data_IF_073165676517
#
_entry.id   IF_073165676517
#
_cell.length_a   1.000
_cell.length_b   1.000
_cell.length_c   1.000
_cell.angle_alpha   90.00
_cell.angle_beta   90.00
_cell.angle_gamma   90.00
#
_symmetry.space_group_name_H-M   'P 1'
#
loop_
_entity.id
_entity.type
_entity.pdbx_description
1 polymer ?
#
# COMPACT_ATOMS: atom_id res chain seq x y z
N UNK A 1 -20.66 22.86 -10.34
CA UNK A 1 -19.83 22.03 -11.71
C UNK A 1 -20.61 20.55 -11.71
N UNK A 2 -20.98 20.15 -12.17
CA UNK A 2 -21.89 18.32 -12.54
C UNK A 2 -20.11 17.55 -12.27
N UNK A 3 -20.01 16.69 -11.64
CA UNK A 3 -19.00 16.05 -12.16
C UNK A 3 -19.60 14.55 -13.52
N UNK A 4 -19.08 15.03 -14.00
CA UNK A 4 -18.62 13.95 -15.61
C UNK A 4 -19.05 12.48 -14.94
N UNK A 5 -19.69 12.12 -15.07
CA UNK A 5 -19.65 10.68 -14.28
C UNK A 5 -18.64 9.92 -15.42
N UNK A 6 -17.51 9.18 -14.66
CA UNK A 6 -16.70 8.42 -15.73
C UNK A 6 -17.63 7.23 -16.27
N UNK A 7 -17.78 7.54 -17.65
CA UNK A 7 -18.18 6.76 -18.39
C UNK A 7 -17.70 5.00 -18.59
N UNK A 8 -18.34 3.99 -18.27
CA UNK A 8 -17.86 2.88 -17.99
C UNK A 8 -17.03 2.39 -19.19
N UNK A 9 -16.23 2.00 -19.54
CA UNK A 9 -15.33 1.55 -20.92
C UNK A 9 -16.71 0.44 -21.74
N UNK A 10 -16.44 0.66 -22.90
CA UNK A 10 -17.30 -0.47 -23.66
C UNK A 10 -17.07 -1.84 -23.11
N UNK A 11 -18.04 -2.48 -23.13
CA UNK A 11 -18.07 -4.08 -22.79
C UNK A 11 -17.19 -4.93 -23.49
N UNK A 12 -16.48 -4.58 -24.60
CA UNK A 12 -15.34 -5.04 -25.31
C UNK A 12 -14.32 -4.92 -25.02
N UNK A 13 -14.03 -3.23 -24.45
CA UNK A 13 -12.66 -2.70 -24.25
C UNK A 13 -12.21 -3.89 -22.61
N UNK A 14 -13.14 -3.86 -21.80
CA UNK A 14 -13.36 -4.91 -20.83
C UNK A 14 -13.08 -6.06 -20.58
N UNK A 15 -13.43 -7.02 -21.40
CA UNK A 15 -13.23 -8.19 -22.37
C UNK A 15 -11.47 -8.16 -22.58
N UNK A 16 -11.26 -7.54 -23.10
CA UNK A 16 -9.83 -7.77 -23.73
C UNK A 16 -9.26 -7.25 -22.88
N UNK A 17 -9.16 -6.31 -21.61
CA UNK A 17 -8.64 -6.12 -20.62
C UNK A 17 -8.37 -7.30 -19.50
N UNK A 18 -9.61 -7.82 -19.46
CA UNK A 18 -9.19 -9.15 -18.81
C UNK A 18 -8.70 -10.07 -19.28
N UNK A 19 -9.25 -10.77 -20.89
CA UNK A 19 -8.20 -11.75 -21.45
C UNK A 19 -6.66 -11.63 -21.17
N UNK A 20 -6.11 -10.02 -21.27
CA UNK A 20 -4.58 -9.27 -21.24
C UNK A 20 -4.20 -9.88 -20.00
N UNK A 21 -5.26 -9.49 -18.97
CA UNK A 21 -4.46 -9.73 -17.79
C UNK A 21 -4.50 -11.70 -17.27
N UNK A 22 -5.59 -11.91 -17.77
CA UNK A 22 -4.88 -13.43 -17.62
C UNK A 22 -3.93 -13.86 -18.50
N UNK A 23 -3.21 -13.52 -19.70
CA UNK A 23 -2.59 -13.88 -20.59
C UNK A 23 -1.03 -13.36 -19.56
N UNK A 24 -0.89 -12.10 -19.75
CA UNK A 24 0.37 -11.78 -18.31
C UNK A 24 0.61 -11.97 -17.44
N UNK A 25 -0.43 -12.49 -16.63
CA UNK A 25 -0.61 -13.48 -15.34
C UNK A 25 -0.32 -14.79 -15.09
N UNK A 26 -0.14 -15.34 -16.36
CA UNK A 26 0.16 -16.85 -16.46
C UNK A 26 2.32 -16.74 -16.52
N UNK A 27 2.52 -15.30 -16.81
CA UNK A 27 3.50 -15.09 -16.75
C UNK A 27 4.42 -14.62 -15.58
N UNK A 28 4.03 -14.24 -14.72
CA UNK A 28 4.01 -14.06 -13.38
C UNK A 28 5.36 -14.90 -12.70
N UNK A 29 6.39 -14.50 -12.46
CA UNK A 29 7.52 -15.59 -11.52
C UNK A 29 7.42 -15.49 -10.41
N UNK A 30 6.38 -16.27 -8.81
CA UNK A 30 6.56 -15.87 -7.64
C UNK A 30 7.42 -16.11 -6.42
N UNK A 31 8.90 -16.96 -7.29
CA UNK A 31 10.08 -17.22 -6.78
C UNK A 31 11.21 -16.36 -7.13
N UNK A 32 12.49 -16.80 -6.52
CA UNK A 32 13.41 -15.74 -6.28
C UNK A 32 14.04 -16.50 -7.66
N UNK A 33 14.55 -15.54 -8.60
CA UNK A 33 15.11 -15.74 -10.00
C UNK A 33 16.79 -15.23 -9.83
N UNK A 34 16.95 -14.42 -9.02
CA UNK A 34 18.60 -13.87 -8.99
C UNK A 34 19.57 -14.76 -7.60
N UNK A 35 20.50 -14.67 -7.72
CA UNK A 35 21.46 -14.80 -6.78
C UNK A 35 21.45 -14.14 -5.64
N UNK A 36 21.19 -12.32 -5.66
CA UNK A 36 21.30 -11.62 -4.40
C UNK A 36 19.86 -11.92 -3.69
N UNK A 37 18.48 -12.30 -4.33
CA UNK A 37 17.91 -12.41 -3.72
C UNK A 37 17.55 -13.36 -2.39
N UNK A 38 18.74 -14.28 -2.50
CA UNK A 38 18.59 -15.28 -1.50
C UNK A 38 19.70 -15.39 -0.80
N UNK A 39 20.74 -13.88 -0.81
CA UNK A 39 21.66 -13.95 0.32
C UNK A 39 20.74 -12.95 1.52
N UNK A 40 21.03 -13.64 2.72
CA UNK A 40 20.47 -13.25 3.60
C UNK A 40 20.61 -11.31 3.69
N UNK A 41 21.70 -10.76 3.51
CA UNK A 41 22.32 -9.44 3.25
C UNK A 41 22.11 -8.91 2.03
N UNK A 42 21.52 -9.42 0.74
CA UNK A 42 21.28 -9.14 -0.51
C UNK A 42 22.51 -8.63 -1.12
N UNK A 43 23.76 -9.79 -0.75
CA UNK A 43 25.20 -9.43 -1.22
C UNK A 43 24.80 -9.73 -3.05
N UNK A 44 25.57 -8.12 -3.67
CA UNK A 44 24.90 -8.51 -5.26
C UNK A 44 24.36 -7.50 -5.80
N UNK A 45 23.13 -6.82 -4.66
CA UNK A 45 22.34 -5.91 -4.92
C UNK A 45 22.83 -4.52 -4.75
N UNK A 46 22.88 -4.03 -5.58
CA UNK A 46 23.76 -2.37 -5.87
C UNK A 46 22.36 -1.25 -6.07
N UNK A 47 21.17 -1.27 -6.82
CA UNK A 47 20.61 -1.00 -7.30
C UNK A 47 19.17 -1.40 -6.85
N UNK A 48 17.92 -0.84 -6.08
CA UNK A 48 16.92 -0.70 -6.07
C UNK A 48 16.31 0.64 -6.55
N UNK A 49 14.93 0.23 -7.54
CA UNK A 49 14.28 1.02 -8.05
C UNK A 49 12.78 1.52 -6.99
N UNK A 50 12.42 2.71 -7.57
CA UNK A 50 10.54 3.70 -7.32
C UNK A 50 10.28 3.59 -8.17
N UNK A 51 9.00 3.45 -8.23
CA UNK A 51 8.15 4.06 -9.21
C UNK A 51 6.59 4.50 -8.21
N UNK A 52 6.03 5.51 -8.90
CA UNK A 52 4.89 5.78 -8.31
C UNK A 52 4.14 6.54 -9.90
N UNK A 53 2.90 7.10 -9.52
CA UNK A 53 1.83 7.90 -9.99
C UNK A 53 0.95 8.37 -9.73
N UNK A 54 1.42 9.70 -9.79
CA UNK A 54 0.73 10.65 -9.00
C UNK A 54 -0.68 11.89 -9.41
N UNK A 55 -1.93 11.65 -9.53
CA UNK A 55 -2.62 12.74 -10.27
C UNK A 55 -2.34 13.63 -9.58
N UNK A 56 -3.14 14.61 -10.03
CA UNK A 56 -2.74 15.91 -10.49
C UNK A 56 -4.63 16.64 -9.60
N UNK A 57 -4.34 17.24 -8.66
CA UNK A 57 -5.50 17.24 -7.83
C UNK A 57 -6.87 17.88 -8.19
N UNK A 58 -7.71 17.20 -8.11
CA UNK A 58 -8.76 17.26 -9.20
C UNK A 58 -9.00 17.16 -10.78
N UNK A 59 -7.96 16.32 -11.08
CA UNK A 59 -7.90 15.66 -12.61
C UNK A 59 -7.83 14.71 -12.09
N UNK A 60 -8.40 13.65 -12.96
CA UNK A 60 -8.49 12.30 -12.72
C UNK A 60 -7.78 11.92 -14.57
N UNK A 61 -7.43 12.78 -15.08
CA UNK A 61 -6.72 12.29 -16.35
C UNK A 61 -5.35 12.50 -16.00
N UNK A 62 -4.98 14.10 -15.78
CA UNK A 62 -3.50 14.42 -15.92
C UNK A 62 -2.81 13.58 -14.57
N UNK A 63 -1.83 13.22 -14.70
CA UNK A 63 -0.90 12.48 -13.66
C UNK A 63 0.36 12.19 -13.74
N UNK A 64 1.50 12.47 -12.99
CA UNK A 64 2.77 12.31 -13.37
C UNK A 64 3.74 11.10 -12.96
N UNK A 65 4.19 9.99 -14.29
CA UNK A 65 4.40 9.09 -13.67
C UNK A 65 6.31 9.15 -13.16
N UNK A 66 6.62 8.76 -11.81
CA UNK A 66 7.88 8.55 -11.43
C UNK A 66 8.57 7.31 -11.52
N UNK A 67 9.75 7.77 -12.04
CA UNK A 67 10.86 6.26 -11.61
C UNK A 67 12.36 7.23 -11.19
N UNK A 68 12.33 6.42 -10.16
CA UNK A 68 13.20 6.64 -9.44
C UNK A 68 14.34 5.37 -9.35
N UNK A 69 16.05 5.78 -9.56
CA UNK A 69 17.17 4.32 -8.82
C UNK A 69 17.88 4.76 -7.90
N UNK A 70 17.87 4.25 -6.65
CA UNK A 70 18.61 4.67 -5.27
C UNK A 70 19.54 3.08 -5.31
N UNK A 71 20.95 3.63 -4.87
CA UNK A 71 22.24 2.74 -4.44
C UNK A 71 21.54 1.63 -3.58
N UNK A 72 22.34 1.09 -3.35
CA UNK A 72 21.23 0.12 -1.50
C UNK A 72 22.99 -0.67 -1.61
N UNK A 73 23.16 -0.70 -0.33
CA UNK A 73 21.78 -0.45 1.04
C UNK A 73 21.98 1.16 1.36
N UNK A 74 23.00 1.93 0.29
CA UNK A 74 22.87 3.23 1.35
C UNK A 74 21.42 4.14 1.20
N UNK A 75 20.95 3.74 0.14
CA UNK A 75 19.73 4.54 -0.23
C UNK A 75 19.40 5.50 -0.81
N UNK A 76 20.74 6.23 -2.10
CA UNK A 76 20.95 7.30 -2.03
C UNK A 76 20.39 7.98 -3.55
N UNK A 77 19.84 8.42 -4.13
CA UNK A 77 19.23 8.53 -5.76
C UNK A 77 20.21 9.01 -6.28
N UNK A 78 20.43 8.05 -7.49
CA UNK A 78 21.34 7.94 -8.28
C UNK A 78 20.69 8.54 -9.99
N UNK A 79 19.17 8.42 -9.83
CA UNK A 79 18.85 8.60 -11.25
C UNK A 79 16.96 8.90 -10.26
N UNK A 80 16.79 10.06 -11.63
CA UNK A 80 15.18 10.20 -11.73
C UNK A 80 14.94 10.39 -13.02
N UNK A 81 13.43 10.22 -13.28
CA UNK A 81 12.79 10.79 -14.38
C UNK A 81 10.79 10.49 -14.14
N UNK A 82 10.59 12.05 -14.41
CA UNK A 82 9.33 12.50 -13.91
C UNK A 82 9.12 12.95 -15.26
N UNK A 83 7.86 12.49 -15.41
CA UNK A 83 6.87 13.23 -16.78
C UNK A 83 5.42 13.23 -16.45
N UNK A 84 4.68 14.61 -16.77
CA UNK A 84 3.53 14.37 -16.91
C UNK A 84 3.00 13.49 -17.87
N UNK A 85 1.77 12.92 -17.89
CA UNK A 85 1.16 12.29 -18.79
C UNK A 85 -0.39 12.63 -18.49
N UNK A 86 -1.36 12.03 -19.89
CA UNK A 86 -2.46 12.08 -19.87
C UNK A 86 -3.05 10.41 -19.60
N UNK A 87 -3.28 9.97 -18.81
CA UNK A 87 -4.07 8.98 -18.76
C UNK A 87 -5.70 8.70 -19.16
N UNK A 88 -5.70 8.41 -20.28
CA UNK A 88 -6.89 8.23 -21.27
C UNK A 88 -8.03 7.02 -21.05
N UNK A 89 -7.03 6.11 -20.92
CA UNK A 89 -7.89 4.64 -20.29
C UNK A 89 -9.16 5.22 -19.20
N UNK A 90 -10.06 4.64 -19.30
CA UNK A 90 -11.16 4.69 -18.10
C UNK A 90 -10.96 4.15 -16.84
N UNK A 91 -11.19 4.81 -15.74
CA UNK A 91 -10.94 4.17 -14.49
C UNK A 91 -12.00 3.12 -14.02
N UNK A 92 -11.77 1.52 -14.03
CA UNK A 92 -12.28 0.79 -13.51
C UNK A 92 -11.19 0.14 -12.43
N UNK A 93 -12.21 -0.37 -11.39
CA UNK A 93 -11.85 -1.12 -9.87
C UNK A 93 -10.99 -2.22 -10.64
N UNK A 94 -9.86 -2.88 -9.98
CA UNK A 94 -9.00 -4.03 -10.76
C UNK A 94 -7.91 -3.44 -12.13
N UNK A 95 -8.72 -2.82 -12.73
CA UNK A 95 -8.01 -2.61 -14.28
C UNK A 95 -6.85 -1.26 -14.29
N UNK A 96 -6.02 -0.47 -12.97
CA UNK A 96 -5.69 0.76 -12.72
C UNK A 96 -4.55 0.86 -13.65
N UNK A 97 -3.89 -0.72 -13.46
CA UNK A 97 -2.42 -0.99 -14.15
C UNK A 97 -3.02 -0.86 -16.06
N UNK A 98 -4.04 -0.47 -16.59
CA UNK A 98 -4.00 -0.24 -17.76
C UNK A 98 -3.62 1.24 -18.31
N UNK A 99 -4.16 2.19 -16.81
CA UNK A 99 -4.12 3.44 -16.92
C UNK A 99 -2.63 4.27 -16.99
N UNK A 100 -1.71 3.10 -15.87
CA UNK A 100 -0.32 3.60 -15.21
C UNK A 100 0.41 3.03 -16.16
N UNK A 101 0.82 1.56 -16.34
CA UNK A 101 2.11 0.61 -16.52
C UNK A 101 2.45 1.53 -18.24
N UNK A 102 1.62 1.66 -19.18
CA UNK A 102 2.34 1.81 -20.41
C UNK A 102 3.72 2.80 -20.17
N UNK A 103 3.04 4.23 -19.26
CA UNK A 103 4.26 5.29 -18.70
C UNK A 103 5.32 4.89 -17.99
N UNK A 104 5.19 3.60 -17.00
CA UNK A 104 6.09 3.22 -16.28
C UNK A 104 7.07 2.31 -17.00
N UNK A 105 6.70 1.62 -18.04
CA UNK A 105 7.39 0.52 -18.89
C UNK A 105 8.39 1.67 -19.71
N UNK A 106 7.27 3.04 -20.18
CA UNK A 106 8.07 3.96 -21.23
C UNK A 106 9.01 4.36 -20.22
N UNK A 107 9.18 5.02 -18.72
CA UNK A 107 9.53 5.22 -17.60
C UNK A 107 11.32 4.35 -18.02
N UNK A 108 10.98 2.74 -17.88
CA UNK A 108 12.21 2.06 -17.61
C UNK A 108 12.87 2.09 -18.81
N UNK A 109 12.15 1.90 -19.97
CA UNK A 109 13.04 1.88 -21.71
C UNK A 109 13.97 3.03 -21.62
N UNK A 110 13.61 4.07 -21.11
CA UNK A 110 14.27 5.51 -21.32
C UNK A 110 15.26 5.23 -20.92
N UNK A 111 15.53 4.78 -19.51
CA UNK A 111 16.48 4.73 -18.51
C UNK A 111 17.88 3.52 -18.93
N UNK A 112 16.74 2.27 -19.26
CA UNK A 112 17.63 1.83 -20.27
C UNK A 112 18.39 2.20 -21.58
N UNK A 113 17.96 2.42 -22.46
CA UNK A 113 18.55 3.81 -22.90
C UNK A 113 19.48 4.80 -23.11
N UNK A 114 19.24 5.27 -21.64
CA UNK A 114 19.85 6.41 -21.86
C UNK A 114 21.14 6.39 -20.32
N UNK A 115 20.95 5.66 -19.39
CA UNK A 115 21.86 5.13 -18.74
C UNK A 115 21.88 3.27 -18.54
N UNK A 116 22.28 2.64 -18.63
CA UNK A 116 21.95 1.49 -18.80
C UNK A 116 22.47 0.49 -17.41
N UNK A 117 23.59 1.55 -17.02
CA UNK A 117 24.46 1.05 -16.12
C UNK A 117 23.47 1.09 -14.65
N UNK A 118 22.75 2.53 -14.99
CA UNK A 118 21.95 2.83 -13.64
C UNK A 118 20.63 1.65 -13.94
N UNK A 119 20.41 0.74 -14.63
CA UNK A 119 19.17 0.10 -14.47
C UNK A 119 18.90 -0.50 -13.00
N UNK A 120 17.91 -0.74 -12.30
CA UNK A 120 17.45 -1.40 -11.16
C UNK A 120 17.75 -3.09 -11.31
N UNK A 121 17.58 -3.15 -10.45
CA UNK A 121 17.88 -4.76 -10.15
C UNK A 121 16.09 -5.16 -9.99
N UNK A 122 15.72 -4.36 -9.25
CA UNK A 122 14.54 -4.88 -8.70
C UNK A 122 13.21 -2.96 -8.40
N UNK A 123 12.36 -2.93 -8.76
CA UNK A 123 11.51 -2.12 -8.38
C UNK A 123 10.54 -1.98 -7.24
N UNK A 124 10.05 -1.01 -6.06
CA UNK A 124 9.37 -1.27 -5.58
C UNK A 124 8.48 -0.42 -6.20
N UNK A 125 7.25 -1.09 -5.93
CA UNK A 125 6.21 -0.06 -6.56
C UNK A 125 5.00 0.02 -5.49
N UNK A 126 4.87 1.60 -6.15
CA UNK A 126 3.14 2.38 -5.03
C UNK A 126 1.97 1.39 -5.72
N UNK A 127 1.59 0.51 -4.87
CA UNK A 127 0.67 -0.62 -5.69
C UNK A 127 0.64 -1.98 -5.08
N UNK A 128 -0.47 -2.57 -5.64
CA UNK A 128 -0.53 -4.10 -5.44
C UNK A 128 0.43 -5.04 -6.26
N UNK A 129 0.57 -6.09 -6.38
CA UNK A 129 1.17 -7.67 -6.31
C UNK A 129 0.17 -8.48 -7.42
N UNK A 130 0.39 -9.69 -6.56
CA UNK A 130 -0.57 -10.50 -6.29
C UNK A 130 -1.84 -9.88 -5.18
N UNK A 131 -1.80 -9.14 -4.25
CA UNK A 131 -2.56 -8.77 -3.95
C UNK A 131 -3.63 -8.06 -4.25
N UNK A 132 -4.52 -8.79 -5.13
CA UNK A 132 -5.22 -7.85 -6.24
C UNK A 132 -6.39 -8.70 -6.50
N UNK A 133 -7.71 -7.91 -6.72
CA UNK A 133 -8.87 -8.49 -7.40
C UNK A 133 -8.82 -9.93 -8.62
N UNK A 134 -7.84 -10.12 -9.82
CA UNK A 134 -7.52 -10.89 -10.21
C UNK A 134 -6.13 -11.33 -9.86
N UNK A 135 -5.40 -11.36 -8.99
CA UNK A 135 -4.08 -11.85 -8.34
C UNK A 135 -2.93 -11.08 -9.93
N UNK A 136 -3.57 -10.13 -10.36
CA UNK A 136 -2.41 -9.45 -11.24
C UNK A 136 -2.49 -7.49 -11.29
N UNK A 137 -1.77 -7.09 -9.87
CA UNK A 137 -1.67 -6.14 -9.49
C UNK A 137 -0.50 -5.19 -10.91
N UNK A 138 -0.34 -3.63 -10.52
CA UNK A 138 0.15 -2.76 -11.53
C UNK A 138 1.93 -3.31 -11.22
N UNK A 139 2.40 -3.89 -10.20
CA UNK A 139 3.40 -4.49 -9.44
C UNK A 139 4.18 -5.71 -10.66
N UNK A 140 3.04 -6.38 -10.19
CA UNK A 140 3.00 -7.75 -11.70
C UNK A 140 2.84 -7.33 -13.10
N UNK A 141 2.09 -6.18 -13.27
CA UNK A 141 2.10 -6.03 -14.58
C UNK A 141 2.83 -5.13 -15.13
N UNK A 142 3.64 -4.37 -14.67
CA UNK A 142 5.16 -3.44 -14.44
C UNK A 142 6.25 -5.25 -14.98
N UNK A 143 5.96 -5.63 -13.77
CA UNK A 143 6.89 -6.62 -13.75
C UNK A 143 7.25 -7.75 -14.89
N UNK A 144 6.43 -7.93 -15.05
CA UNK A 144 5.86 -8.93 -16.94
C UNK A 144 6.41 -8.54 -18.12
N UNK A 145 5.88 -6.99 -17.90
CA UNK A 145 6.22 -6.06 -19.30
C UNK A 145 8.19 -5.75 -19.34
N UNK A 146 8.42 -5.56 -17.88
CA UNK A 146 9.82 -4.95 -18.02
C UNK A 146 10.75 -6.20 -18.10
N UNK A 147 10.24 -7.21 -17.62
CA UNK A 147 11.49 -8.57 -16.97
C UNK A 147 11.93 -8.40 -16.02
N UNK A 148 11.63 -7.40 -15.11
CA UNK A 148 12.74 -7.12 -14.04
C UNK A 148 11.61 -7.91 -12.86
N UNK A 149 12.72 -7.96 -12.04
CA UNK A 149 11.79 -7.92 -10.14
C UNK A 149 11.10 -7.00 -10.03
N UNK A 150 9.62 -7.24 -9.68
CA UNK A 150 9.11 -6.40 -8.54
C UNK A 150 8.70 -6.71 -7.79
N UNK A 151 7.93 -5.74 -6.19
CA UNK A 151 7.23 -5.38 -5.42
C UNK A 151 6.03 -5.03 -5.49
N UNK A 152 5.02 -5.27 -5.09
CA UNK A 152 3.99 -4.52 -4.65
C UNK A 152 4.20 -3.90 -3.50
N UNK A 153 3.72 -2.90 -3.06
CA UNK A 153 4.26 -2.18 -1.91
C UNK A 153 3.36 -1.17 -1.43
N UNK A 154 1.47 -1.84 -1.07
CA UNK A 154 -0.03 -0.74 -0.73
C UNK A 154 0.69 -0.21 0.33
N UNK A 155 -0.42 0.86 0.73
CA UNK A 155 -0.20 1.49 1.62
C UNK A 155 -1.27 1.49 2.45
N UNK A 156 -2.23 0.23 2.08
CA UNK A 156 -3.46 0.10 2.54
C UNK A 156 -3.96 -1.43 2.30
N UNK A 157 -4.89 -2.25 2.83
CA UNK A 157 -5.16 -3.31 2.62
C UNK A 157 -6.50 -3.46 1.48
N UNK A 158 -5.40 -4.31 0.52
CA UNK A 158 -7.00 -4.49 -0.46
C UNK A 158 -7.94 -6.13 -0.22
N UNK A 159 -9.15 -5.70 -0.18
CA UNK A 159 -10.58 -6.33 -0.26
C UNK A 159 -10.55 -7.32 -0.75
N UNK A 160 -10.18 -8.56 -1.05
CA UNK A 160 -9.94 -9.13 -1.83
C UNK A 160 -9.97 -11.12 -1.39
N UNK A 161 -10.21 -11.60 -2.13
CA UNK A 161 -10.85 -12.79 -1.76
C UNK A 161 -10.57 -13.36 -0.16
N UNK A 162 -11.75 -12.48 0.42
CA UNK A 162 -12.37 -12.53 1.68
C UNK A 162 -11.40 -11.71 2.46
N UNK A 163 -10.53 -11.14 2.15
CA UNK A 163 -9.42 -10.19 2.93
C UNK A 163 -10.39 -9.21 3.44
N UNK A 164 -9.98 -8.63 4.43
CA UNK A 164 -11.31 -7.48 5.02
C UNK A 164 -10.40 -6.70 6.09
N UNK A 165 -10.39 -5.37 6.47
CA UNK A 165 -10.22 -4.68 7.66
C UNK A 165 -10.93 -4.58 8.90
N UNK A 166 -11.11 -6.08 9.47
CA UNK A 166 -11.92 -6.15 10.42
C UNK A 166 -11.32 -6.35 11.57
N UNK A 167 -11.85 -6.66 12.76
CA UNK A 167 -11.85 -6.32 14.21
C UNK A 167 -10.59 -7.70 14.21
N UNK A 168 -10.34 -8.39 13.73
CA UNK A 168 -9.29 -9.69 13.86
C UNK A 168 -8.28 -9.40 13.13
N UNK A 169 -8.64 -8.67 11.86
CA UNK A 169 -6.63 -7.60 11.49
C UNK A 169 -6.37 -6.84 11.77
N UNK A 170 -7.19 -6.09 12.96
CA UNK A 170 -6.85 -4.74 13.48
C UNK A 170 -6.10 -5.28 15.16
N UNK A 171 -6.32 -6.57 15.53
CA UNK A 171 -5.79 -7.59 16.35
C UNK A 171 -4.52 -7.65 16.25
N UNK A 172 -4.29 -8.51 15.16
CA UNK A 172 -2.86 -8.69 14.43
C UNK A 172 -2.21 -7.58 14.57
N UNK A 173 -2.47 -6.37 13.71
CA UNK A 173 -1.71 -5.20 13.62
C UNK A 173 -1.45 -4.97 14.84
N UNK A 174 -2.10 -4.69 16.48
CA UNK A 174 -1.70 -4.71 17.34
C UNK A 174 -1.19 -5.30 18.06
N UNK A 175 -0.65 -6.58 17.85
CA UNK A 175 0.48 -7.53 17.55
C UNK A 175 1.76 -7.51 17.50
N UNK A 176 1.85 -6.20 16.50
CA UNK A 176 3.58 -5.67 15.68
C UNK A 176 3.93 -5.20 16.79
N UNK A 177 4.72 -5.23 17.01
CA UNK A 177 5.81 -4.71 17.86
C UNK A 177 7.04 -3.87 17.39
N UNK A 178 7.81 -4.32 16.66
CA UNK A 178 8.61 -3.99 16.05
C UNK A 178 9.02 -3.56 14.93
N UNK A 179 9.71 -2.89 14.35
CA UNK A 179 9.61 -3.12 12.51
C UNK A 179 10.19 -4.21 12.23
N UNK A 180 9.77 -4.71 11.05
CA UNK A 180 10.03 -5.92 10.49
C UNK A 180 8.86 -7.42 10.94
N UNK A 181 8.18 -7.10 12.27
CA UNK A 181 7.49 -8.02 11.92
C UNK A 181 6.42 -7.77 11.20
N UNK A 182 5.97 -8.69 11.22
CA UNK A 182 5.01 -9.31 9.92
C UNK A 182 3.93 -10.68 10.24
N UNK A 183 3.01 -10.35 8.74
CA UNK A 183 2.01 -11.74 9.58
C UNK A 183 1.36 -11.98 7.68
N UNK A 184 0.95 -13.01 7.81
CA UNK A 184 0.55 -13.31 6.20
C UNK A 184 -0.89 -12.69 6.28
N UNK A 185 -1.14 -12.61 4.80
CA UNK A 185 -2.59 -11.87 4.76
C UNK A 185 -2.97 -13.64 3.42
N UNK A 186 -4.07 -14.31 4.50
CA UNK A 186 -4.33 -15.45 3.28
C UNK A 186 -5.51 -15.14 3.51
N UNK A 187 -6.50 -15.52 2.04
CA UNK A 187 -7.27 -15.09 1.74
C UNK A 187 -8.38 -16.38 2.02
N UNK A 188 -9.62 -16.00 1.81
CA UNK A 188 -10.60 -17.17 1.92
C UNK A 188 -10.17 -18.59 0.89
N UNK A 189 -9.62 -18.52 -0.24
CA UNK A 189 -8.90 -19.65 -0.99
C UNK A 189 -8.00 -20.36 0.08
N UNK A 190 -7.39 -19.77 1.31
CA UNK A 190 -6.58 -20.23 1.91
C UNK A 190 -4.79 -20.02 1.23
N UNK A 191 -4.72 -19.06 -0.06
CA UNK A 191 -3.54 -18.77 -0.58
C UNK A 191 -3.26 -17.49 0.26
N UNK A 192 -2.10 -17.77 0.46
CA UNK A 192 -1.53 -16.41 1.12
C UNK A 192 -1.12 -15.29 -0.02
N UNK A 193 -1.60 -14.19 -0.59
CA UNK A 193 -1.53 -12.88 -0.83
C UNK A 193 -0.49 -11.95 -1.15
N UNK A 194 0.02 -11.80 0.16
CA UNK A 194 0.92 -10.57 0.77
C UNK A 194 1.09 -11.09 2.28
N UNK A 195 1.94 -9.88 2.69
CA UNK A 195 2.11 -9.78 3.88
C UNK A 195 1.81 -8.27 4.44
N UNK A 196 1.13 -8.73 6.22
CA UNK A 196 1.31 -7.21 6.80
C UNK A 196 2.69 -6.92 7.25
N UNK A 197 3.44 -5.81 7.04
CA UNK A 197 4.43 -5.68 7.61
C UNK A 197 4.35 -4.23 8.23
N UNK A 198 4.80 -3.96 9.55
CA UNK A 198 5.31 -2.97 10.22
C UNK A 198 6.80 -2.52 9.73
N UNK A 199 6.90 -1.44 9.32
CA UNK A 199 7.94 -1.11 8.24
C UNK A 199 8.82 -0.42 9.14
N UNK A 200 8.47 0.33 9.97
CA UNK A 200 8.87 1.29 10.99
C UNK A 200 9.06 1.27 12.49
N UNK A 201 9.73 1.23 13.47
CA UNK A 201 9.67 1.34 15.01
C UNK A 201 8.94 2.39 15.34
N UNK A 202 8.22 3.40 14.59
CA UNK A 202 7.71 4.60 14.99
C UNK A 202 6.26 4.67 13.83
N UNK A 203 5.79 3.67 13.38
CA UNK A 203 5.02 3.75 12.64
C UNK A 203 4.21 2.72 13.19
N UNK A 204 3.06 2.58 13.77
CA UNK A 204 2.02 1.53 13.51
C UNK A 204 1.28 0.59 12.31
N UNK A 205 0.68 1.18 11.67
CA UNK A 205 0.01 1.43 10.17
C UNK A 205 1.05 0.75 9.17
N UNK A 206 1.07 -0.76 8.97
CA UNK A 206 1.37 -1.13 8.08
C UNK A 206 1.75 -1.00 6.88
N UNK A 207 2.61 -1.79 6.10
CA UNK A 207 2.35 -1.58 4.75
C UNK A 207 1.71 -3.32 4.36
N UNK A 208 1.44 -3.31 2.84
CA UNK A 208 1.03 -4.50 2.33
C UNK A 208 1.56 -5.01 1.33
N UNK A 209 2.66 -5.99 1.64
CA UNK A 209 3.48 -6.29 0.48
C UNK A 209 3.39 -7.52 0.09
N UNK A 210 3.27 -7.66 -1.46
CA UNK A 210 2.63 -8.71 -2.49
C UNK A 210 3.61 -8.68 -3.28
N UNK A 211 4.01 -9.80 -3.71
CA UNK A 211 4.44 -10.23 -5.34
C UNK A 211 4.28 -9.25 -6.21
N UNK A 212 5.13 -9.09 -6.85
CA UNK A 212 5.05 -8.90 -8.25
C UNK A 212 5.46 -9.72 -9.33
N UNK A 213 6.83 -9.43 -9.65
CA UNK A 213 7.56 -10.79 -10.65
C UNK A 213 8.65 -10.74 -9.84
N UNK A 214 9.01 -12.27 -10.17
CA UNK A 214 10.36 -12.42 -9.98
C UNK A 214 11.11 -12.34 -9.13
N UNK A 215 10.13 -12.77 -7.96
CA UNK A 215 10.65 -12.68 -6.35
C UNK A 215 9.97 -13.11 -5.26
N UNK A 216 10.77 -14.00 -4.51
CA UNK A 216 9.31 -14.53 -3.33
C UNK A 216 9.19 -13.37 -2.92
N UNK A 217 8.15 -14.15 -1.96
CA UNK A 217 7.24 -13.03 -0.83
C UNK A 217 8.20 -13.11 0.65
N UNK A 218 8.73 -13.86 0.91
CA UNK A 218 9.38 -13.39 1.96
C UNK A 218 11.01 -12.56 1.72
N UNK A 219 11.87 -13.22 0.23
CA UNK A 219 12.44 -11.58 0.02
C UNK A 219 11.87 -10.32 -0.49
N UNK A 220 11.32 -10.45 -0.97
CA UNK A 220 9.91 -8.80 -1.13
C UNK A 220 9.73 -8.46 0.60
N UNK A 221 9.48 -9.05 1.22
CA UNK A 221 8.94 -8.44 2.62
C UNK A 221 10.57 -7.57 3.19
N UNK A 222 11.82 -8.85 3.11
CA UNK A 222 12.64 -8.27 3.73
C UNK A 222 13.46 -7.58 3.24
N UNK A 223 13.52 -7.24 1.95
CA UNK A 223 13.94 -6.04 0.89
C UNK A 223 13.14 -4.82 1.34
N UNK A 224 11.91 -4.91 1.11
CA UNK A 224 11.24 -3.75 1.94
C UNK A 224 11.26 -3.19 3.10
N UNK A 225 11.75 -3.67 4.06
CA UNK A 225 11.64 -3.46 4.89
C UNK A 225 13.63 -2.89 5.07
N UNK A 226 14.45 -3.51 4.78
CA UNK A 226 15.55 -3.11 4.15
C UNK A 226 16.23 -1.58 3.55
N UNK A 227 14.85 -1.56 2.62
CA UNK A 227 14.68 -0.18 1.86
C UNK A 227 13.91 0.61 2.87
N UNK A 228 13.29 0.95 4.55
CA UNK A 228 12.45 1.11 4.76
C UNK A 228 13.51 2.74 6.23
N UNK A 229 13.90 3.84 5.77
CA UNK A 229 14.64 4.68 6.57
C UNK A 229 13.20 5.28 7.68
N UNK A 230 12.21 5.22 6.97
CA UNK A 230 10.94 5.64 6.98
C UNK A 230 9.92 4.87 7.59
N UNK A 231 8.66 5.03 7.72
CA UNK A 231 7.42 3.74 7.51
C UNK A 231 7.14 3.65 5.94
N UNK A 232 7.55 4.69 4.69
CA UNK A 232 7.40 4.21 3.49
C UNK A 232 8.83 3.63 2.91
N UNK A 233 9.40 2.76 2.41
CA UNK A 233 10.28 2.23 1.86
C UNK A 233 10.80 3.83 0.92
N UNK A 234 12.13 3.73 0.62
CA UNK A 234 12.36 4.96 0.30
C UNK A 234 13.09 5.01 -1.19
N UNK A 235 12.99 3.80 -2.16
CA UNK A 235 11.98 4.23 -3.42
C UNK A 235 10.86 4.70 -3.48
N UNK A 236 9.92 4.50 -3.20
CA UNK A 236 8.82 4.18 -2.94
C UNK A 236 8.45 6.29 -2.73
N UNK A 237 8.75 6.13 -1.06
CA UNK A 237 8.97 8.01 -1.18
C UNK A 237 9.31 8.68 -1.93
N UNK A 238 10.70 8.67 -2.68
CA UNK A 238 11.65 9.18 -3.03
C UNK A 238 10.59 9.38 -5.25
N UNK A 239 9.85 8.36 -5.25
CA UNK A 239 8.78 8.24 -6.49
C UNK A 239 7.79 9.47 -6.33
N UNK A 240 7.59 9.30 -5.04
CA UNK A 240 6.25 10.04 -4.58
C UNK A 240 6.70 11.36 -4.85
N UNK A 241 7.99 11.66 -3.73
CA UNK A 241 7.76 13.33 -3.65
C UNK A 241 8.25 13.68 -5.14
N UNK A 242 9.05 12.94 -5.45
CA UNK A 242 9.25 13.47 -7.05
C UNK A 242 8.29 13.98 -7.85
N UNK A 243 7.07 12.91 -8.22
CA UNK A 243 5.98 13.02 -8.75
C UNK A 243 5.16 14.45 -8.22
N UNK A 244 4.95 14.72 -7.24
CA UNK A 244 4.02 15.78 -6.47
C UNK A 244 4.68 16.92 -6.54
N UNK A 245 6.13 16.87 -6.33
CA UNK A 245 7.49 18.49 -6.50
C UNK A 245 7.15 19.03 -8.40
N UNK A 246 6.79 17.67 -8.66
CA UNK A 246 7.56 17.53 -10.94
C UNK A 246 5.68 18.35 -10.93
N UNK A 247 5.01 17.88 -10.95
CA UNK A 247 3.02 18.17 -10.78
C UNK A 247 3.25 20.28 -10.31
N UNK A 248 3.56 20.33 -9.59
CA UNK A 248 3.74 21.78 -9.04
C UNK A 248 4.54 22.36 -9.37
N UNK A 249 5.55 22.27 -10.11
CA UNK A 249 6.57 23.02 -10.61
C UNK A 249 5.65 23.05 -12.19
N UNK A 250 5.58 22.20 -12.79
CA UNK A 250 4.91 22.19 -14.39
C UNK A 250 3.41 23.18 -14.20
N UNK A 251 2.81 23.10 -13.37
CA UNK A 251 1.28 23.57 -13.21
C UNK A 251 1.19 24.60 -12.58
N UNK A 252 2.18 25.31 -12.34
CA UNK A 252 1.77 26.23 -10.76
C UNK A 252 1.44 26.11 -9.80
N UNK A 253 2.22 26.32 -8.91
CA UNK A 253 1.20 26.81 -7.81
C UNK A 253 0.07 27.53 -7.55
N UNK A 254 -1.23 27.70 -7.22
CA UNK A 254 -1.36 28.39 -7.19
C UNK A 254 -1.30 29.96 -6.68
N UNK A 255 -0.73 31.24 -7.02
CA UNK A 255 -0.29 32.25 -6.65
C UNK A 255 -1.17 32.81 -5.11
N UNK A 256 0.12 32.97 -4.06
CA UNK A 256 -0.74 33.59 -2.76
C UNK A 256 -1.75 34.25 -3.11
N UNK A 257 -2.83 34.82 -2.48
CA UNK A 257 -3.65 35.87 -3.11
C UNK A 257 -2.60 37.23 -2.96
N UNK A 258 -2.40 38.25 -4.16
CA UNK A 258 -1.64 39.15 -3.75
C UNK A 258 -1.86 39.87 -2.91
N UNK A 259 -0.98 40.70 -2.00
CA UNK A 259 -1.03 41.45 -0.52
C UNK A 259 -2.07 42.84 -1.28
N UNK A 260 -3.11 42.82 -0.54
CA UNK A 260 -3.91 44.15 -1.05
C UNK A 260 -5.49 44.07 -1.53
N UNK A 261 -6.31 43.17 -1.52
CA UNK A 261 -7.38 44.11 -1.36
C UNK A 261 -8.33 43.53 -0.28
N UNK A 262 -9.40 44.14 0.34
CA UNK A 262 -9.45 44.56 1.61
C UNK A 262 -10.51 43.92 2.24
N UNK A 263 -10.25 43.63 3.64
CA UNK A 263 -11.53 42.53 3.97
C UNK A 263 -12.84 43.25 4.63
N UNK A 264 -13.68 43.52 3.70
CA UNK A 264 -14.77 44.06 4.12
C UNK A 264 -16.37 43.42 3.52
N UNK A 265 -16.92 42.86 4.11
CA UNK A 265 -18.34 42.40 4.47
C UNK A 265 -18.12 41.28 4.95
N UNK A 266 -18.78 41.64 6.28
CA UNK A 266 -19.14 40.79 7.73
C UNK A 266 -20.63 40.38 7.63
N UNK A 267 -21.27 39.44 6.71
CA UNK A 267 -22.80 39.14 6.43
C UNK A 267 -23.02 38.87 8.12
N UNK A 268 -23.96 39.23 8.73
CA UNK A 268 -24.45 39.32 9.97
C UNK A 268 -25.79 38.17 9.62
N UNK A 269 -25.74 37.05 10.91
CA UNK A 269 -26.87 36.71 11.24
C UNK A 269 -27.71 36.68 12.74
N UNK A 270 -29.28 37.23 12.14
CA UNK A 270 -29.66 37.78 13.32
C UNK A 270 -30.08 36.79 14.51
N UNK A 271 -30.12 37.43 15.62
CA UNK A 271 -30.24 36.82 17.19
C UNK A 271 -31.72 36.91 17.41
N UNK A 272 -32.03 36.04 18.07
CA UNK A 272 -33.09 35.24 18.93
C UNK A 272 -33.39 34.59 19.98
N UNK A 273 -33.14 34.27 21.22
CA UNK A 273 -33.72 34.81 22.40
C UNK A 273 -35.36 34.44 22.70
N UNK A 274 -35.51 33.47 23.62
CA UNK A 274 -35.07 33.23 24.64
C UNK A 274 -35.62 31.73 25.30
N UNK A 275 -35.15 31.30 26.23
CA UNK A 275 -35.49 31.39 27.70
C UNK A 275 -35.72 30.05 28.71
N UNK A 276 -34.96 30.03 29.55
CA UNK A 276 -34.95 29.11 30.56
C UNK A 276 -36.47 28.15 30.81
N UNK A 277 -36.74 26.89 31.05
CA UNK A 277 -37.26 26.56 32.45
C UNK A 277 -37.19 24.85 33.41
N UNK A 278 -36.29 24.81 34.53
CA UNK A 278 -36.36 23.66 35.03
C UNK A 278 -37.42 23.17 35.47
N UNK A 279 -37.60 22.27 35.47
CA UNK A 279 -38.79 21.20 36.53
C UNK A 279 -38.57 20.01 36.69
N UNK A 280 -38.81 19.35 37.95
CA UNK A 280 -38.79 18.35 38.68
C UNK A 280 -39.54 16.80 38.93
N UNK A 281 -39.65 15.66 38.24
CA UNK A 281 -40.49 14.71 39.09
C UNK A 281 -39.80 13.45 38.78
N UNK A 282 -39.47 12.65 40.45
CA UNK A 282 -40.01 11.60 40.90
C UNK A 282 -41.17 11.66 41.61
N UNK A 283 -41.68 10.50 42.66
CA UNK A 283 -41.26 9.25 42.14
C UNK A 283 -42.63 7.69 41.94
N UNK A 284 -42.29 6.96 42.26
CA UNK A 284 -42.23 5.39 43.34
C UNK A 284 -42.29 4.59 43.18
N UNK A 285 -41.51 3.79 43.73
CA UNK A 285 -40.62 2.29 44.04
C UNK A 285 -41.92 1.53 44.13
N UNK A 286 -41.59 -0.12 44.01
CA UNK A 286 -42.54 -1.20 44.77
C UNK A 286 -41.68 -2.78 44.42
N UNK A 287 -41.29 -3.33 45.75
CA UNK A 287 -40.36 -4.14 46.12
C UNK A 287 -40.23 -5.16 45.37
N UNK A 288 -39.40 -6.33 45.16
CA UNK A 288 -39.20 -7.97 44.96
C UNK A 288 -38.62 -8.60 45.25
N UNK A 289 -37.98 -8.88 46.35
CA UNK A 289 -37.20 -10.28 46.61
C UNK A 289 -35.98 -10.39 45.74
N UNK A 290 -34.66 -11.14 46.54
CA UNK A 290 -33.53 -11.94 46.38
C UNK A 290 -33.82 -13.32 46.67
N UNK A 291 -32.78 -14.14 47.06
CA UNK A 291 -31.50 -14.41 47.05
C UNK A 291 -30.69 -14.93 46.10
N UNK A 292 -29.85 -15.80 45.97
CA UNK A 292 -28.41 -15.56 46.49
C UNK A 292 -27.46 -15.83 46.31
N UNK A 293 -26.32 -15.96 47.31
CA UNK A 293 -24.87 -15.96 47.00
C UNK A 293 -24.28 -17.61 46.91
N UNK A 294 -23.70 -17.51 46.21
CA UNK A 294 -22.51 -18.74 46.94
C UNK A 294 -21.28 -18.57 46.12
N UNK A 295 -20.09 -19.13 47.27
CA UNK A 295 -18.88 -18.64 46.83
C UNK A 295 -17.86 -19.91 46.02
N UNK A 296 -16.70 -19.46 45.49
CA UNK A 296 -15.39 -20.24 45.21
C UNK A 296 -15.65 -22.04 46.63
N UNK A 297 -15.03 -22.77 45.68
CA UNK A 297 -13.48 -22.94 45.99
C UNK A 297 -12.72 -23.97 44.74
N UNK A 298 -11.11 -23.13 44.75
CA UNK A 298 -9.60 -24.31 44.58
C UNK A 298 -9.77 -24.32 46.04
N UNK A 299 -8.75 -25.37 45.80
CA UNK A 299 -7.66 -25.98 45.07
C UNK A 299 -7.67 -27.20 44.61
N UNK A 300 -6.72 -27.96 43.76
CA UNK A 300 -5.55 -28.56 43.62
C UNK A 300 -5.07 -28.40 43.08
N UNK A 301 -3.05 -28.45 42.46
CA UNK A 301 -2.56 -29.38 42.01
C UNK A 301 -2.06 -30.87 42.66
N UNK A 302 -1.72 -32.16 41.33
CA UNK A 302 -0.26 -32.02 41.76
C UNK A 302 0.72 -32.44 40.56
N UNK A 303 1.52 -31.89 40.50
CA UNK A 303 3.10 -32.85 40.00
C UNK A 303 3.31 -33.42 38.31
N UNK A 304 4.86 -32.59 38.33
CA UNK A 304 5.57 -32.90 37.27
C UNK A 304 5.99 -34.31 37.16
N UNK A 305 6.95 -34.84 35.68
CA UNK A 305 7.17 -35.98 35.38
C UNK A 305 8.16 -35.37 34.32
N UNK A 306 9.22 -34.92 34.30
CA UNK A 306 10.19 -34.81 33.20
C UNK A 306 10.74 -36.16 32.65
N UNK A 307 11.05 -36.28 31.35
CA UNK A 307 11.98 -37.53 31.04
C UNK A 307 12.08 -36.99 29.19
N UNK A 308 13.36 -36.57 28.71
CA UNK A 308 14.24 -36.86 27.90
C UNK A 308 15.06 -37.80 28.24
N UNK A 309 16.19 -38.92 27.43
CA UNK A 309 16.45 -38.28 26.47
C UNK A 309 16.77 -39.50 25.50
N UNK A 310 17.75 -38.86 24.44
CA UNK A 310 18.92 -39.47 23.57
C UNK A 310 18.75 -39.93 22.18
N UNK A 311 19.34 -39.15 21.68
CA UNK A 311 20.77 -39.40 20.69
C UNK A 311 20.39 -40.92 19.94
N UNK A 312 20.53 -40.65 18.35
CA UNK A 312 21.43 -41.39 16.97
C UNK A 312 20.89 -41.98 16.06
N UNK A 313 21.08 -40.97 14.74
CA UNK A 313 22.04 -41.29 13.79
C UNK A 313 22.14 -40.30 12.60
#
# INVERSE_FOLDING_TARGET
MAREAAELPPKETLSLWIREQAQLKALVVDRDTEAWQRDPGFSGLQRVGGVDVSFVKGDSVSACASLVVLSYPELEVVYEDCRMVSLKAPYVSGFLAFREVPFLVAAVRRLREKEPGLVPQVLLVDGNGLLHHRGFGVACHLGVLTDLPCIGVAKKLLQVDGLENNTQHKEKIGLLRAGGDSFPLTGGSGTVLGMALRSHDHSTKPLYVSVGHKISLEAAVRLTRGCCRFRIPEPVRQADIRSRDYIRRTLGAPMPPAPGQDRSQKVQRPKGGSEELQDEGRPPEAHGQGPETAESPRPTRPAAASVEPSCAQ
#
